data_IF_628883282109
#
_entry.id   IF_628883282109
#
_cell.length_a   1.000
_cell.length_b   1.000
_cell.length_c   1.000
_cell.angle_alpha   90.00
_cell.angle_beta   90.00
_cell.angle_gamma   90.00
#
_symmetry.space_group_name_H-M   'P 1'
#
loop_
_entity.id
_entity.type
_entity.pdbx_description
1 polymer ?
#
# COMPACT_ATOMS: atom_id res chain seq x y z
N UNK A 1 4.24 -2.26 -17.44
CA UNK A 1 3.94 -0.71 -16.79
C UNK A 1 2.62 -0.75 -16.37
N UNK A 2 1.58 -0.52 -17.53
CA UNK A 2 0.24 -0.43 -17.24
C UNK A 2 -0.54 -0.93 -16.91
N UNK A 3 -0.24 -2.61 -16.66
CA UNK A 3 -1.04 -3.88 -15.97
C UNK A 3 -0.78 -3.67 -14.91
N UNK A 4 0.30 -3.08 -14.10
CA UNK A 4 0.61 -2.92 -13.03
C UNK A 4 0.16 -1.20 -12.50
N UNK A 5 0.12 -0.14 -12.59
CA UNK A 5 -0.22 0.82 -12.28
C UNK A 5 -2.02 0.20 -12.46
N UNK A 6 -2.37 -0.47 -13.35
CA UNK A 6 -4.26 -0.72 -13.37
C UNK A 6 -4.00 -1.46 -11.79
N UNK A 7 -3.51 -2.83 -11.58
CA UNK A 7 -3.23 -3.23 -10.02
C UNK A 7 -3.50 -2.44 -8.78
N UNK A 8 -2.22 -1.81 -8.95
CA UNK A 8 -2.34 -0.54 -7.88
C UNK A 8 -3.15 0.12 -7.70
N UNK A 9 -3.97 0.38 -8.62
CA UNK A 9 -5.02 1.46 -8.54
C UNK A 9 -6.12 0.43 -8.07
N UNK A 10 -6.63 -0.29 -8.33
CA UNK A 10 -7.28 -1.25 -7.76
C UNK A 10 -7.59 -1.84 -6.49
N UNK A 11 -6.21 -1.66 -5.46
CA UNK A 11 -6.11 -1.56 -4.41
C UNK A 11 -6.62 -0.11 -3.57
N UNK A 12 -6.68 0.83 -4.70
CA UNK A 12 -7.34 2.11 -4.05
C UNK A 12 -8.42 2.55 -4.39
N UNK A 13 -9.19 1.65 -5.40
CA UNK A 13 -9.97 2.12 -6.39
C UNK A 13 -11.34 2.15 -4.67
N UNK A 14 -11.22 1.80 -3.76
CA UNK A 14 -12.13 1.76 -2.85
C UNK A 14 -12.38 3.59 -2.66
N UNK A 15 -11.25 3.78 -2.52
CA UNK A 15 -10.83 5.32 -1.64
C UNK A 15 -10.84 6.34 -2.79
N UNK A 16 -10.47 6.22 -4.05
CA UNK A 16 -10.55 7.07 -5.32
C UNK A 16 -12.02 7.20 -5.57
N UNK A 17 -12.19 8.61 -5.82
CA UNK A 17 -13.01 9.73 -6.15
C UNK A 17 -14.18 9.22 -5.00
N UNK A 18 -14.22 8.97 -3.98
CA UNK A 18 -14.89 9.17 -2.46
C UNK A 18 -14.61 10.41 -1.53
N UNK A 19 -15.27 11.00 -0.97
CA UNK A 19 -15.33 12.14 -0.11
C UNK A 19 -14.52 11.45 1.13
N UNK A 20 -14.15 12.37 2.12
CA UNK A 20 -13.36 12.30 3.17
C UNK A 20 -14.38 11.19 4.07
N UNK A 21 -15.52 11.97 4.38
CA UNK A 21 -16.23 11.07 5.56
C UNK A 21 -16.46 9.44 5.02
N UNK A 22 -16.87 9.56 3.64
CA UNK A 22 -17.08 8.02 3.26
C UNK A 22 -16.25 6.78 2.99
N UNK A 23 -14.60 7.77 2.79
CA UNK A 23 -13.69 6.81 3.42
C UNK A 23 -12.93 6.49 4.50
N UNK A 24 -13.96 6.89 5.66
CA UNK A 24 -13.47 6.72 7.10
C UNK A 24 -14.25 5.49 7.07
N UNK A 25 -15.59 5.16 6.53
CA UNK A 25 -16.74 3.90 6.86
C UNK A 25 -16.05 2.88 5.10
N UNK A 26 -15.22 3.17 4.78
CA UNK A 26 -15.38 2.35 3.11
C UNK A 26 -14.81 1.12 3.75
N UNK A 27 -15.44 0.15 3.64
CA UNK A 27 -15.52 -1.46 3.77
C UNK A 27 -14.27 -2.48 2.83
N UNK A 28 -13.83 -1.49 1.96
CA UNK A 28 -13.22 -1.98 1.07
C UNK A 28 -13.23 -2.67 -0.11
N UNK A 29 -12.17 -3.34 -1.08
CA UNK A 29 -13.28 -4.26 -1.64
C UNK A 29 -13.47 -5.55 -1.55
N UNK A 30 -14.65 -6.72 -1.54
CA UNK A 30 -14.03 -7.88 -1.61
C UNK A 30 -13.97 -8.52 -2.65
N UNK A 31 -12.61 -8.38 -3.13
CA UNK A 31 -12.32 -8.79 -3.61
C UNK A 31 -11.61 -11.00 -3.30
N UNK A 32 -12.83 -10.96 -3.08
CA UNK A 32 -12.97 -12.72 -2.48
C UNK A 32 -13.29 -13.64 -3.66
N UNK A 33 -11.84 -13.74 -3.87
CA UNK A 33 -12.17 -14.70 -5.14
C UNK A 33 -10.45 -14.95 -6.24
N UNK A 34 -10.61 -15.51 -7.40
CA UNK A 34 -9.61 -16.33 -7.88
C UNK A 34 -8.37 -14.77 -8.51
N UNK A 35 -9.12 -14.03 -8.57
CA UNK A 35 -8.76 -12.68 -9.17
C UNK A 35 -7.65 -11.85 -8.43
N UNK A 36 -7.92 -12.17 -7.22
CA UNK A 36 -7.19 -11.30 -5.71
C UNK A 36 -5.96 -12.43 -5.78
N UNK A 37 -5.85 -13.71 -6.14
CA UNK A 37 -5.01 -14.32 -6.12
C UNK A 37 -4.10 -14.42 -7.11
N UNK A 38 -4.61 -14.11 -8.09
CA UNK A 38 -3.71 -13.59 -9.46
C UNK A 38 -3.20 -12.32 -9.44
N UNK A 39 -3.96 -11.03 -8.51
CA UNK A 39 -3.72 -9.88 -8.69
C UNK A 39 -2.04 -9.92 -8.05
N UNK A 40 -2.24 -10.57 -6.26
CA UNK A 40 -1.20 -11.10 -5.59
C UNK A 40 -0.01 -11.60 -6.17
N UNK A 41 -0.02 -12.96 -6.85
CA UNK A 41 0.85 -13.19 -7.79
C UNK A 41 1.74 -12.66 -8.89
N UNK A 42 0.57 -11.76 -9.46
CA UNK A 42 1.36 -10.99 -10.41
C UNK A 42 2.07 -9.49 -9.69
N UNK A 43 1.58 -9.09 -9.03
CA UNK A 43 2.23 -8.45 -7.99
C UNK A 43 3.90 -9.01 -7.96
N UNK A 44 3.56 -9.94 -7.20
CA UNK A 44 5.01 -10.53 -6.57
C UNK A 44 6.20 -10.81 -7.76
N UNK A 45 5.58 -11.41 -8.65
CA UNK A 45 6.01 -11.69 -10.29
C UNK A 45 6.79 -10.32 -11.26
N UNK A 46 5.99 -9.56 -10.78
CA UNK A 46 6.48 -8.18 -11.49
C UNK A 46 7.68 -7.65 -10.65
N UNK A 47 7.11 -7.50 -9.54
CA UNK A 47 8.24 -6.97 -8.47
C UNK A 47 9.44 -8.01 -8.51
N UNK A 48 9.34 -9.03 -8.61
CA UNK A 48 10.81 -9.55 -8.86
C UNK A 48 11.57 -9.41 -9.86
N UNK A 49 10.80 -9.69 -11.18
CA UNK A 49 11.37 -9.38 -12.48
C UNK A 49 11.57 -7.90 -12.73
N UNK A 50 11.33 -6.87 -11.84
CA UNK A 50 11.35 -5.66 -11.98
C UNK A 50 12.42 -4.96 -11.02
N UNK A 51 13.31 -5.86 -10.57
CA UNK A 51 14.61 -5.45 -9.52
C UNK A 51 15.59 -5.03 -10.78
N UNK A 52 15.72 -6.08 -11.69
CA UNK A 52 16.68 -5.94 -12.59
C UNK A 52 17.19 -5.34 -13.68
N UNK A 53 15.59 -4.46 -14.21
CA UNK A 53 15.33 -3.79 -15.70
C UNK A 53 14.87 -2.64 -15.69
N UNK A 54 14.88 -1.65 -14.44
CA UNK A 54 14.41 -0.05 -14.41
C UNK A 54 13.05 0.00 -14.36
N UNK A 55 12.10 -1.23 -14.65
CA UNK A 55 10.24 -1.20 -15.06
C UNK A 55 9.84 -0.61 -13.83
N UNK A 56 10.40 -0.58 -12.26
CA UNK A 56 9.94 0.28 -11.09
C UNK A 56 9.59 1.39 -11.42
N UNK A 57 11.08 1.93 -12.24
CA UNK A 57 11.34 3.60 -12.46
C UNK A 57 10.02 3.92 -13.81
N UNK A 58 9.47 2.95 -14.29
CA UNK A 58 8.71 3.76 -15.47
C UNK A 58 7.07 3.71 -14.32
N UNK A 59 6.95 2.54 -13.74
CA UNK A 59 5.90 2.27 -13.19
C UNK A 59 5.54 3.53 -11.82
N UNK A 60 6.21 4.12 -11.31
CA UNK A 60 6.45 5.00 -10.53
C UNK A 60 6.06 6.58 -10.74
N UNK A 61 6.96 6.70 -12.06
CA UNK A 61 6.14 8.11 -13.39
C UNK A 61 4.84 7.63 -13.54
N UNK A 62 4.51 6.71 -13.90
CA UNK A 62 3.23 6.71 -14.65
C UNK A 62 1.84 6.65 -13.39
N UNK A 63 2.84 6.42 -12.10
CA UNK A 63 2.17 6.07 -10.82
C UNK A 63 1.15 7.77 -10.57
N UNK A 64 2.54 8.35 -10.67
CA UNK A 64 2.05 10.28 -10.16
C UNK A 64 1.40 10.74 -11.44
N UNK A 65 1.15 10.08 -12.72
CA UNK A 65 -0.04 10.41 -13.66
C UNK A 65 -1.15 10.02 -13.25
N UNK A 66 -1.40 9.15 -12.52
CA UNK A 66 -2.75 8.40 -12.62
C UNK A 66 -3.77 8.56 -11.48
N UNK A 67 -2.69 8.63 -9.94
CA UNK A 67 -3.23 8.59 -8.49
C UNK A 67 -3.07 10.61 -8.46
N UNK A 68 -4.05 10.92 -8.08
CA UNK A 68 -4.28 12.48 -8.08
C UNK A 68 -3.55 12.75 -6.44
N UNK A 69 -2.26 13.01 -5.93
CA UNK A 69 -1.74 13.25 -4.76
C UNK A 69 -1.30 14.74 -5.17
N UNK A 70 -1.17 14.91 -3.50
CA UNK A 70 -0.68 16.26 -3.01
C UNK A 70 0.96 16.03 -3.25
N UNK A 71 1.67 17.20 -3.99
CA UNK A 71 3.05 16.82 -3.94
C UNK A 71 3.86 17.02 -2.58
N UNK A 72 4.78 16.46 -2.47
CA UNK A 72 5.35 15.96 -0.71
C UNK A 72 6.07 17.39 -0.74
N UNK A 73 5.96 18.24 0.43
CA UNK A 73 7.01 19.16 0.51
C UNK A 73 8.07 18.33 1.42
N UNK A 74 8.86 19.04 0.90
CA UNK A 74 10.53 18.65 1.84
C UNK A 74 12.05 18.60 1.27
N UNK A 75 12.88 17.70 1.38
CA UNK A 75 14.07 17.89 0.76
C UNK A 75 13.97 16.83 -0.07
N UNK A 76 15.21 16.50 -1.09
CA UNK A 76 15.75 16.06 -2.37
C UNK A 76 14.77 14.99 -2.79
N UNK A 77 14.84 13.89 -1.79
CA UNK A 77 14.47 12.78 -1.67
C UNK A 77 12.97 12.55 -1.89
N UNK A 78 12.03 13.58 -1.03
CA UNK A 78 10.46 13.44 -1.23
C UNK A 78 10.18 14.65 -2.08
N UNK A 79 10.71 15.38 -3.04
CA UNK A 79 10.90 15.73 -3.98
C UNK A 79 11.24 14.81 -5.28
N UNK A 80 11.64 13.88 -5.06
CA UNK A 80 11.92 13.04 -6.41
C UNK A 80 10.81 12.29 -6.84
N UNK A 81 9.74 12.30 -8.15
CA UNK A 81 8.91 12.00 -8.54
C UNK A 81 8.92 10.18 -8.61
N UNK A 82 10.19 9.96 -9.03
CA UNK A 82 10.57 8.24 -8.87
C UNK A 82 10.14 8.08 -7.54
N UNK A 83 10.36 8.33 -5.95
CA UNK A 83 10.51 8.17 -4.53
C UNK A 83 8.88 8.46 -4.50
N UNK A 84 7.87 10.06 -4.84
CA UNK A 84 6.85 9.81 -4.90
C UNK A 84 5.88 8.56 -5.13
N UNK A 85 5.95 8.47 -6.55
CA UNK A 85 5.92 7.15 -7.46
C UNK A 85 5.72 5.73 -6.69
N UNK A 86 6.86 5.67 -5.96
CA UNK A 86 7.33 4.71 -4.92
C UNK A 86 6.42 4.64 -3.91
N UNK A 87 6.20 5.37 -3.43
CA UNK A 87 5.22 5.65 -2.02
C UNK A 87 3.92 5.48 -2.11
N UNK A 88 3.47 5.83 -3.69
CA UNK A 88 2.04 5.81 -4.07
C UNK A 88 1.65 4.43 -3.76
N UNK A 89 2.87 3.17 -4.72
CA UNK A 89 2.89 1.91 -4.43
C UNK A 89 2.56 1.31 -2.67
N UNK A 90 3.92 1.81 -1.86
CA UNK A 90 3.73 1.30 -0.56
C UNK A 90 2.43 1.62 -0.15
N UNK A 91 1.91 2.61 -0.18
CA UNK A 91 0.62 3.22 0.52
C UNK A 91 -0.08 2.42 0.04
N UNK A 92 -0.61 2.00 -1.22
CA UNK A 92 -1.34 0.98 -1.52
C UNK A 92 -1.18 -0.27 -1.20
N UNK A 93 -0.19 -0.85 -0.97
CA UNK A 93 -0.04 -2.02 -0.28
C UNK A 93 0.05 -2.09 1.14
N UNK A 94 -0.24 -0.83 1.95
CA UNK A 94 -0.66 -0.68 3.25
C UNK A 94 -2.21 -0.49 3.35
N UNK A 95 -2.81 -0.10 2.64
CA UNK A 95 -4.43 0.22 1.92
C UNK A 95 -4.85 -1.46 2.00
N UNK A 96 -4.27 -2.10 1.11
CA UNK A 96 -4.78 -3.47 0.63
C UNK A 96 -4.74 -4.51 2.00
N UNK A 97 -3.45 -4.16 2.79
CA UNK A 97 -3.49 -4.72 4.31
C UNK A 97 -4.35 -4.12 4.95
N UNK A 98 -4.64 -3.09 5.02
CA UNK A 98 -6.39 -2.60 5.95
C UNK A 98 -7.24 -2.51 5.47
N UNK A 99 -8.05 -3.62 4.63
CA UNK A 99 -9.24 -4.60 4.31
C UNK A 99 -9.24 -3.87 2.89
N UNK A 100 -8.50 -3.33 2.38
CA UNK A 100 -8.65 -3.53 1.03
C UNK A 100 -8.14 -4.84 0.25
N UNK A 101 -7.67 -5.64 0.68
CA UNK A 101 -7.67 -6.98 0.41
C UNK A 101 -8.23 -8.27 1.75
N UNK A 102 -9.08 -9.19 1.22
CA UNK A 102 -9.91 -9.88 2.37
C UNK A 102 -8.62 -10.37 3.46
N UNK A 103 -8.79 -11.00 4.41
CA UNK A 103 -8.41 -11.53 5.50
C UNK A 103 -7.27 -12.72 4.93
N UNK A 104 -7.06 -13.43 3.85
CA UNK A 104 -7.13 -15.09 3.18
C UNK A 104 -6.02 -14.64 2.80
N UNK A 105 -5.93 -12.94 1.54
CA UNK A 105 -5.10 -12.81 0.98
C UNK A 105 -3.72 -11.65 1.68
N UNK A 106 -4.07 -11.27 2.88
CA UNK A 106 -3.11 -10.61 3.44
C UNK A 106 -1.95 -11.57 3.85
N UNK A 107 -2.55 -12.82 3.79
CA UNK A 107 -1.30 -13.74 4.44
C UNK A 107 -0.73 -13.98 3.52
N UNK A 108 -0.70 -13.75 2.16
CA UNK A 108 0.39 -13.57 0.85
C UNK A 108 1.02 -12.06 0.66
N UNK A 109 0.42 -11.59 1.97
CA UNK A 109 1.11 -10.06 1.49
C UNK A 109 3.03 -10.15 2.06
N UNK A 110 3.00 -10.65 2.61
CA UNK A 110 4.23 -10.78 3.00
C UNK A 110 5.35 -10.94 1.84
N UNK A 111 5.19 -11.66 1.34
CA UNK A 111 6.12 -12.07 -0.61
C UNK A 111 5.74 -10.85 -1.18
N UNK A 112 4.80 -10.60 -1.20
CA UNK A 112 4.87 -9.08 -1.93
C UNK A 112 5.91 -8.00 -1.56
N UNK A 113 5.66 -7.70 -0.39
CA UNK A 113 6.51 -6.88 0.49
C UNK A 113 8.03 -7.11 0.09
N UNK A 114 8.50 -8.58 -0.08
CA UNK A 114 9.81 -8.91 -0.08
C UNK A 114 10.47 -8.63 -1.44
N UNK A 115 9.56 -8.81 -2.60
CA UNK A 115 9.46 -8.99 -3.73
C UNK A 115 9.91 -7.23 -4.31
N UNK A 116 8.83 -5.91 -3.71
CA UNK A 116 9.16 -4.75 -3.44
C UNK A 116 10.30 -4.22 -3.25
N UNK A 117 10.49 -4.83 -1.91
CA UNK A 117 12.33 -5.19 -1.59
C UNK A 117 13.10 -5.41 -2.57
N UNK A 118 13.37 -6.25 -2.73
CA UNK A 118 14.21 -6.79 -3.52
C UNK A 118 13.74 -6.18 -5.46
N UNK A 119 13.13 -5.24 -5.89
CA UNK A 119 12.82 -4.28 -6.80
C UNK A 119 13.41 -3.49 -6.39
N UNK A 120 13.56 -2.73 -5.18
CA UNK A 120 14.47 -1.39 -4.92
C UNK A 120 15.86 -1.74 -4.29
N UNK A 121 16.19 -2.60 -5.42
CA UNK A 121 17.64 -3.37 -5.07
C UNK A 121 17.84 -4.06 -3.73
N UNK A 122 17.08 -4.19 -3.29
CA UNK A 122 17.06 -4.49 -1.82
C UNK A 122 18.09 -3.37 -0.64
N UNK A 123 17.74 -1.91 -0.89
CA UNK A 123 18.54 -0.99 -0.03
C UNK A 123 17.36 -0.57 0.92
N UNK A 124 17.85 -0.80 2.16
CA UNK A 124 17.41 -0.61 3.26
C UNK A 124 17.19 0.50 3.86
N UNK A 125 17.86 1.78 3.60
CA UNK A 125 17.43 3.36 3.60
C UNK A 125 16.65 3.23 2.43
N UNK A 126 16.27 2.86 1.01
CA UNK A 126 15.47 3.25 0.36
C UNK A 126 14.05 2.95 0.71
N UNK A 127 14.00 1.61 0.83
CA UNK A 127 13.37 1.22 1.57
C UNK A 127 12.38 1.97 2.92
N UNK A 128 12.89 2.07 3.78
CA UNK A 128 13.09 3.39 4.91
C UNK A 128 12.13 4.24 4.41
N UNK A 129 12.92 5.14 3.65
CA UNK A 129 12.27 6.06 3.16
C UNK A 129 10.94 6.36 2.80
N UNK A 130 11.10 5.17 1.39
CA UNK A 130 9.59 4.97 1.18
C UNK A 130 8.36 4.31 1.61
N UNK A 131 8.61 3.25 2.70
CA UNK A 131 7.76 3.30 3.95
C UNK A 131 7.13 4.81 4.56
N UNK A 132 8.40 5.57 4.96
CA UNK A 132 7.97 6.85 5.70
C UNK A 132 7.05 7.61 4.74
N UNK A 133 7.63 7.71 3.49
CA UNK A 133 6.70 8.61 2.48
C UNK A 133 5.51 7.82 2.22
N UNK A 134 5.27 6.87 2.30
CA UNK A 134 4.21 5.92 1.98
C UNK A 134 3.10 6.06 2.74
N UNK A 135 2.90 6.40 4.16
CA UNK A 135 2.42 6.80 5.25
C UNK A 135 2.33 8.21 5.40
N UNK A 136 2.54 8.89 4.03
CA UNK A 136 2.19 10.68 4.60
C UNK A 136 1.65 10.81 3.19
N UNK A 137 1.86 10.15 2.39
CA UNK A 137 1.51 10.60 0.60
C UNK A 137 -0.14 10.85 1.08
N UNK A 138 -0.68 11.74 0.65
CA UNK A 138 -1.75 12.44 0.22
C UNK A 138 -2.54 12.50 -0.85
N UNK A 139 -4.37 12.36 -0.72
CA UNK A 139 -4.77 12.77 -1.88
C UNK A 139 -4.88 13.93 -2.15
N UNK A 140 -4.82 14.49 -3.28
CA UNK A 140 -4.95 16.21 -3.59
C UNK A 140 -6.41 16.39 -3.42
N UNK A 141 -6.88 17.71 -3.17
CA UNK A 141 -7.71 18.09 -2.53
C UNK A 141 -8.46 19.05 -3.01
N UNK A 142 -9.04 18.67 -4.19
CA UNK A 142 -10.01 19.95 -4.79
C UNK A 142 -11.08 20.56 -4.01
N UNK A 143 -11.04 21.96 -4.47
CA UNK A 143 -10.99 22.99 -3.55
C UNK A 143 -12.13 23.10 -2.34
N UNK A 144 -13.19 22.46 -2.40
CA UNK A 144 -14.70 22.50 -1.53
C UNK A 144 -14.59 21.78 -0.21
N UNK A 145 -14.61 20.57 0.32
CA UNK A 145 -14.38 20.23 1.70
C UNK A 145 -13.90 19.39 2.04
N UNK A 146 -12.59 18.81 2.06
CA UNK A 146 -11.94 18.06 2.50
C UNK A 146 -10.28 18.39 3.43
N UNK A 147 -10.25 17.73 4.54
CA UNK A 147 -8.50 17.53 4.88
C UNK A 147 -8.00 16.51 3.96
N UNK A 148 -6.71 16.96 3.46
CA UNK A 148 -6.56 15.86 2.84
C UNK A 148 -6.36 14.42 3.47
N UNK A 149 -6.42 13.36 2.97
CA UNK A 149 -6.59 12.16 3.76
C UNK A 149 -5.34 11.32 3.30
N UNK A 150 -5.02 10.75 3.99
CA UNK A 150 -3.49 9.56 4.04
C UNK A 150 -4.39 8.49 2.77
N UNK A 151 -3.45 7.83 1.61
CA UNK A 151 -3.51 7.04 0.54
C UNK A 151 -3.66 5.71 1.65
N UNK A 152 -2.22 5.88 2.69
CA UNK A 152 -2.12 4.39 2.98
C UNK A 152 -3.57 4.18 4.17
N UNK A 153 -4.06 5.41 4.38
CA UNK A 153 -5.68 4.72 5.26
C UNK A 153 -5.43 5.03 6.57
N UNK A 154 -6.85 5.39 7.02
CA UNK A 154 -6.86 6.20 8.10
C UNK A 154 -6.17 5.76 9.71
N UNK A 155 -5.35 4.94 9.48
CA UNK A 155 -4.78 4.20 10.83
C UNK A 155 -3.41 5.04 11.16
N UNK A 156 -3.01 5.43 10.13
CA UNK A 156 -1.78 6.07 9.81
C UNK A 156 -2.34 7.85 10.19
N UNK A 157 -3.28 8.06 9.77
CA UNK A 157 -3.61 9.74 10.22
C UNK A 157 -3.53 9.86 11.71
N UNK A 158 -3.91 9.05 12.45
CA UNK A 158 -3.87 9.31 14.04
C UNK A 158 -2.31 8.71 14.66
N UNK A 159 -1.58 8.36 13.86
CA UNK A 159 0.12 6.87 14.52
C UNK A 159 0.19 8.68 14.89
N UNK A 160 1.39 8.62 16.14
CA UNK A 160 1.56 9.75 16.37
C UNK A 160 3.32 9.53 15.82
N UNK A 161 4.31 10.48 15.72
CA UNK A 161 5.23 10.47 14.80
C UNK A 161 6.52 9.21 15.46
N UNK A 162 6.78 9.29 17.13
CA UNK A 162 6.96 8.25 17.43
C UNK A 162 6.69 6.96 16.79
N UNK A 163 5.06 6.29 17.13
CA UNK A 163 5.07 4.95 16.66
C UNK A 163 5.46 4.64 14.93
N UNK A 164 5.46 6.01 14.39
CA UNK A 164 5.75 5.60 12.92
C UNK A 164 7.09 5.21 12.88
N UNK A 165 8.38 6.24 13.68
CA UNK A 165 9.34 5.93 13.45
C UNK A 165 9.77 4.54 13.92
N UNK A 166 9.34 4.20 14.90
CA UNK A 166 9.32 2.85 15.69
C UNK A 166 8.62 1.88 14.39
N UNK A 167 7.69 2.02 13.51
CA UNK A 167 6.80 1.35 12.76
C UNK A 167 8.43 1.17 11.93
N UNK A 168 9.04 1.96 11.15
CA UNK A 168 9.76 2.43 9.58
C UNK A 168 11.13 1.50 10.63
N UNK A 169 11.66 1.54 11.83
CA UNK A 169 12.99 0.56 12.34
C UNK A 169 12.64 -0.75 12.26
N UNK A 170 11.51 -0.94 12.84
CA UNK A 170 11.25 -2.60 12.28
C UNK A 170 11.03 -2.57 11.28
N UNK A 171 10.40 -2.40 10.34
CA UNK A 171 10.39 -2.50 8.91
C UNK A 171 11.64 -3.10 8.07
N UNK A 172 12.70 -1.87 8.42
CA UNK A 172 14.17 -1.97 8.04
C UNK A 172 14.67 -3.04 9.10
N UNK A 173 14.74 -3.18 10.04
CA UNK A 173 14.81 -4.56 10.36
C UNK A 173 15.08 -5.73 10.14
N UNK A 174 13.75 -6.11 10.03
CA UNK A 174 13.19 -6.98 8.63
C UNK A 174 13.71 -7.17 7.56
N UNK A 175 13.59 -5.90 6.84
CA UNK A 175 14.26 -6.25 5.29
C UNK A 175 15.71 -6.36 5.16
N UNK A 176 16.37 -5.81 5.98
CA UNK A 176 17.94 -6.17 6.69
C UNK A 176 18.23 -7.92 7.03
N UNK A 177 16.75 -8.76 7.60
CA UNK A 177 16.86 -9.90 7.43
C UNK A 177 17.13 -10.09 6.48
N UNK A 178 16.00 -10.46 5.49
CA UNK A 178 15.69 -10.59 4.21
C UNK A 178 15.75 -12.18 3.97
N UNK A 179 14.43 -12.89 5.05
CA UNK A 179 14.05 -13.86 4.96
C UNK A 179 12.82 -14.47 5.58
N UNK A 180 12.48 -15.54 4.75
CA UNK A 180 10.76 -16.08 4.96
C UNK A 180 10.20 -15.71 6.71
N UNK A 181 10.99 -16.17 7.62
CA UNK A 181 10.54 -15.69 9.12
C UNK A 181 10.41 -14.18 9.16
N UNK A 182 11.39 -13.48 8.75
CA UNK A 182 11.78 -12.02 8.92
C UNK A 182 10.23 -11.43 7.99
N UNK A 183 9.90 -11.91 6.97
CA UNK A 183 8.53 -10.89 6.26
C UNK A 183 7.68 -11.39 6.86
N UNK A 184 7.51 -12.35 7.37
CA UNK A 184 6.15 -13.07 7.92
C UNK A 184 6.15 -12.43 9.39
N UNK A 185 6.69 -11.72 10.01
CA UNK A 185 6.58 -11.23 11.15
C UNK A 185 6.42 -9.09 10.73
N UNK A 186 6.42 -9.24 9.63
CA UNK A 186 6.30 -7.47 8.85
C UNK A 186 4.65 -7.37 8.98
N UNK A 187 4.28 -8.32 8.29
CA UNK A 187 2.54 -8.63 8.25
C UNK A 187 2.02 -8.80 9.45
N UNK A 188 2.77 -8.96 11.01
CA UNK A 188 2.21 -8.51 11.98
C UNK A 188 2.28 -7.79 12.08
N UNK A 189 3.55 -6.53 12.21
CA UNK A 189 3.71 -4.76 12.79
C UNK A 189 2.85 -4.07 11.83
N UNK A 190 2.48 -4.87 10.50
CA UNK A 190 1.59 -3.73 9.64
C UNK A 190 -0.12 -3.82 10.02
N UNK A 191 -0.04 -5.40 10.58
CA UNK A 191 -1.76 -5.56 11.60
C UNK A 191 -1.67 -4.63 12.55
N UNK A 192 -0.70 -4.43 13.39
CA UNK A 192 -0.71 -4.12 14.33
C UNK A 192 -1.16 -2.28 14.25
N UNK A 193 0.25 -1.90 13.45
CA UNK A 193 -0.33 -0.30 12.79
C UNK A 193 -1.13 0.46 12.57
N UNK A 194 -1.65 -0.84 11.70
CA UNK A 194 -2.97 -0.67 10.54
C UNK A 194 -4.53 -1.37 11.51
N UNK A 195 -4.64 -1.47 13.16
CA UNK A 195 -5.93 -1.52 13.89
C UNK A 195 -5.94 -2.79 14.36
N UNK A 196 -5.14 -4.09 14.19
CA UNK A 196 -5.73 -5.19 14.88
C UNK A 196 -4.79 -5.45 16.24
N UNK A 197 -5.22 -6.13 17.26
CA UNK A 197 -6.24 -7.72 17.02
C UNK A 197 -6.88 -7.25 18.29
N UNK A 198 -8.20 -7.29 17.57
CA UNK A 198 -9.39 -7.21 19.72
C UNK A 198 -9.70 -9.34 19.23
N UNK A 199 -9.82 -10.03 20.83
CA UNK A 199 -9.80 -10.92 20.96
C UNK A 199 -10.75 -11.72 20.05
N UNK A 200 -10.86 -13.02 18.97
CA UNK A 200 -11.77 -13.76 18.52
C UNK A 200 -12.56 -13.10 17.38
N UNK A 201 -11.36 -12.04 16.48
CA UNK A 201 -11.94 -11.72 14.89
C UNK A 201 -10.67 -11.08 14.42
N UNK A 202 -10.36 -11.83 12.80
CA UNK A 202 -9.57 -11.51 11.75
C UNK A 202 -9.76 -9.91 11.12
N UNK A 203 -9.28 -8.81 11.82
CA UNK A 203 -9.36 -7.06 11.36
C UNK A 203 -10.82 -6.75 12.10
N UNK A 204 -10.45 -5.55 12.62
CA UNK A 204 -11.71 -4.89 13.00
C UNK A 204 -12.08 -4.18 11.50
N UNK A 205 -11.95 -4.46 10.18
CA UNK A 205 -12.48 -4.23 9.24
C UNK A 205 -13.34 -6.13 8.76
N UNK A 206 -14.53 -5.69 8.57
CA UNK A 206 -15.39 -6.68 7.51
C UNK A 206 -15.14 -6.01 6.16
N UNK A 207 -14.11 -7.04 5.43
CA UNK A 207 -14.31 -6.75 4.15
C UNK A 207 -15.85 -6.81 3.56
N UNK A 208 -16.35 -5.37 2.92
CA UNK A 208 -17.77 -4.81 2.13
C UNK A 208 -17.67 -6.44 1.19
N UNK A 209 -19.27 -7.09 1.49
CA UNK A 209 -19.42 -7.72 0.16
C UNK A 209 -19.57 -6.90 -0.89
N UNK A 210 -18.64 -6.95 -2.08
CA UNK A 210 -19.07 -6.87 -3.60
C UNK A 210 -19.32 -7.79 -4.02
N UNK A 211 -20.95 -7.52 -5.02
CA UNK A 211 -21.52 -8.43 -5.27
C UNK A 211 -20.88 -7.84 -6.92
N UNK A 212 -19.93 -8.95 -7.32
CA UNK A 212 -19.88 -8.30 -8.53
C UNK A 212 -21.09 -9.26 -9.96
N UNK A 213 -21.88 -8.41 -9.75
CA UNK A 213 -22.56 -8.78 -10.87
C UNK A 213 -22.07 -8.39 -12.19
N UNK A 214 -21.13 -9.31 -12.62
CA UNK A 214 -20.67 -8.89 -14.47
C UNK A 214 -21.82 -9.07 -15.08
N UNK A 215 -22.93 -7.77 -15.52
CA UNK A 215 -23.63 -6.86 -16.69
C UNK A 215 -22.94 -8.04 -17.52
N UNK A 216 -23.31 -9.11 -18.56
CA UNK A 216 -22.77 -9.88 -19.37
C UNK A 216 -23.58 -8.94 -20.70
N UNK A 217 -23.28 -7.68 -20.89
CA UNK A 217 -23.60 -7.11 -22.35
C UNK A 217 -22.57 -7.78 -23.04
#
# INVERSE_FOLDING_TARGET
>A
VNSLVSCVCLLLYPSLGKLQKDRQNDPGMSMDGPQTLALMEFLDNFFLISGNGGMMEHVALAMMEKVPIQPMEGDGAQQDPRMQGLAIIGGALFRAAQGGLPPWAVEYIPFVYAAFFQALARDTATFGTIYDMSMRVQFRVDAAHARPSLLAGRYFDTMSDGARQNFIQQAVNIAQQDNKSAWKRLKSIIKQACGGKKSGTDYNQRPGYTTWVFDRV
#
